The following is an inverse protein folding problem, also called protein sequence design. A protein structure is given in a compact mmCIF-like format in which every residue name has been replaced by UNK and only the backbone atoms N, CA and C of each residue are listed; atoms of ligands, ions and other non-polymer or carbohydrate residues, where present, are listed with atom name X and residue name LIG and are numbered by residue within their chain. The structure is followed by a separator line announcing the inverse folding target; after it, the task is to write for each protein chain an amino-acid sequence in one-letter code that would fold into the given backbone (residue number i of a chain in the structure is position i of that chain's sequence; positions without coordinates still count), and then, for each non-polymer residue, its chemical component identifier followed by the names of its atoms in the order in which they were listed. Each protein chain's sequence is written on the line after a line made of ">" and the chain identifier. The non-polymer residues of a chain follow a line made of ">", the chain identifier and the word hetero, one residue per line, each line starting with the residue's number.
data_IF_600911896932
#
_entry.id   IF_600911896932
#
_cell.length_a   1.000
_cell.length_b   1.000
_cell.length_c   1.000
_cell.angle_alpha   90.00
_cell.angle_beta   90.00
_cell.angle_gamma   90.00
#
_symmetry.space_group_name_H-M   'P 1'
#
loop_
_entity.id
_entity.type
_entity.pdbx_description
1 polymer ?
#
# COMPACT_ATOMS: atom_id res chain seq x y z
N UNK A 1 37.33 -10.77 9.36
CA UNK A 1 37.04 -10.95 7.73
C UNK A 1 37.15 -9.71 6.81
N UNK A 2 37.52 -9.52 6.00
CA UNK A 2 38.24 -8.79 4.84
C UNK A 2 37.08 -8.32 4.06
N UNK A 3 36.75 -6.64 3.94
CA UNK A 3 35.43 -6.74 2.50
C UNK A 3 36.30 -5.45 2.05
N UNK A 4 35.85 -6.04 0.78
CA UNK A 4 36.27 -4.72 -0.24
C UNK A 4 35.09 -3.89 -0.77
N UNK A 5 35.30 -2.67 -0.66
CA UNK A 5 34.24 -1.01 -1.06
C UNK A 5 35.07 -0.80 -2.57
N UNK A 6 34.11 -0.35 -3.17
CA UNK A 6 34.59 0.40 -4.23
C UNK A 6 33.74 1.99 -4.31
N UNK A 7 34.47 2.97 -4.06
CA UNK A 7 33.60 4.24 -4.12
C UNK A 7 34.52 5.40 -5.08
N UNK A 8 33.50 6.05 -5.55
CA UNK A 8 33.73 7.19 -6.17
C UNK A 8 33.75 8.61 -5.37
N UNK A 9 33.61 8.73 -3.93
CA UNK A 9 33.95 9.35 -2.71
C UNK A 9 35.00 9.44 -2.31
N UNK A 10 35.64 10.40 -1.95
CA UNK A 10 37.23 10.85 -1.39
C UNK A 10 37.49 10.28 -0.31
N UNK A 11 38.35 9.42 0.18
CA UNK A 11 38.88 9.06 1.32
C UNK A 11 38.37 10.83 2.43
N UNK A 12 38.63 11.93 1.69
CA UNK A 12 39.07 12.95 2.85
C UNK A 12 37.29 13.81 2.73
N UNK A 13 36.20 12.84 1.99
CA UNK A 13 34.65 13.21 2.26
C UNK A 13 34.49 12.25 3.12
N UNK A 14 34.96 10.78 2.90
CA UNK A 14 33.94 9.90 3.13
C UNK A 14 34.98 8.86 4.12
N UNK A 15 35.33 8.63 5.39
CA UNK A 15 36.27 7.67 5.90
C UNK A 15 35.64 5.49 5.27
N UNK A 16 36.95 5.32 5.31
CA UNK A 16 36.77 3.77 4.71
C UNK A 16 35.86 2.86 5.67
N UNK A 17 36.08 3.21 7.39
CA UNK A 17 34.44 3.14 8.22
C UNK A 17 33.21 3.39 7.98
N UNK A 18 32.86 4.94 8.04
CA UNK A 18 32.10 5.17 7.56
C UNK A 18 31.13 4.82 6.18
N UNK A 19 32.15 4.43 5.46
CA UNK A 19 31.65 3.60 3.86
C UNK A 19 31.22 2.55 3.98
N UNK A 20 32.05 1.62 5.13
CA UNK A 20 31.42 0.39 5.58
C UNK A 20 30.42 0.33 6.11
N UNK A 21 30.00 1.38 7.38
CA UNK A 21 28.95 2.03 7.88
C UNK A 21 27.59 2.44 6.78
N UNK A 22 27.72 2.95 5.78
CA UNK A 22 26.78 3.71 4.89
C UNK A 22 26.51 1.78 3.55
N UNK A 23 27.67 1.86 3.42
CA UNK A 23 26.81 -0.13 2.72
C UNK A 23 26.28 -0.95 3.39
N UNK A 24 26.08 -1.02 5.14
CA UNK A 24 25.19 -1.43 5.46
C UNK A 24 23.45 -0.74 5.66
N UNK A 25 23.45 0.09 4.84
CA UNK A 25 22.34 0.77 4.64
C UNK A 25 21.78 0.26 3.21
N UNK A 26 22.40 -0.82 2.51
CA UNK A 26 21.94 -1.74 1.59
C UNK A 26 20.73 -2.68 1.55
N UNK A 27 21.25 -3.12 2.89
CA UNK A 27 19.98 -4.25 3.53
C UNK A 27 18.63 -3.17 4.16
N UNK A 28 19.08 -2.28 4.31
CA UNK A 28 17.52 -1.32 4.71
C UNK A 28 16.62 -1.08 3.76
N UNK A 29 17.27 -0.97 1.86
CA UNK A 29 16.79 -1.21 0.58
C UNK A 29 16.28 -2.12 0.33
N UNK A 30 17.18 -3.58 0.88
CA UNK A 30 16.39 -5.01 0.50
C UNK A 30 14.90 -5.01 1.52
N UNK A 31 14.90 -4.47 2.58
CA UNK A 31 13.81 -4.63 3.45
C UNK A 31 12.45 -3.75 2.55
N UNK A 32 12.63 -2.29 2.52
CA UNK A 32 12.08 -1.63 1.54
C UNK A 32 11.73 -2.59 0.71
N UNK A 33 12.10 -3.09 -0.57
CA UNK A 33 11.82 -4.32 -1.49
C UNK A 33 11.04 -5.32 -1.08
N UNK A 34 11.28 -5.87 -0.12
CA UNK A 34 10.61 -7.33 0.70
C UNK A 34 9.36 -6.79 1.25
N UNK A 35 9.43 -5.58 1.84
CA UNK A 35 8.17 -5.24 2.63
C UNK A 35 7.22 -4.67 1.29
N UNK A 36 7.41 -4.09 0.10
CA UNK A 36 6.72 -3.43 -0.78
C UNK A 36 6.23 -5.22 -1.76
N UNK A 37 6.69 -5.27 -2.00
CA UNK A 37 6.25 -7.11 -2.32
C UNK A 37 5.34 -7.91 -1.71
N UNK A 38 5.76 -7.96 -0.02
CA UNK A 38 4.99 -9.09 0.31
C UNK A 38 3.76 -8.08 0.81
N UNK A 39 3.62 -7.01 1.28
CA UNK A 39 2.43 -6.22 1.87
C UNK A 39 1.39 -5.70 1.42
N UNK A 40 2.02 -4.88 0.42
CA UNK A 40 1.84 -4.57 -1.33
C UNK A 40 1.37 -4.90 -2.27
N UNK A 41 2.11 -6.13 -2.63
CA UNK A 41 1.87 -6.92 -3.93
C UNK A 41 2.47 -6.76 -4.81
N UNK A 42 3.26 -5.90 -4.57
CA UNK A 42 3.98 -5.19 -5.81
C UNK A 42 4.63 -5.91 -6.99
N UNK A 43 4.64 -7.62 -6.75
CA UNK A 43 5.29 -8.42 -7.76
C UNK A 43 4.41 -9.19 -8.14
N UNK A 44 2.76 -8.76 -7.44
CA UNK A 44 1.91 -9.78 -8.56
C UNK A 44 1.09 -9.31 -9.19
N UNK A 45 1.08 -7.30 -9.43
CA UNK A 45 0.02 -7.26 -10.33
C UNK A 45 -0.41 -7.27 -12.13
N UNK A 46 -1.30 -8.39 -11.81
CA UNK A 46 -1.57 -9.01 -13.27
C UNK A 46 -2.19 -7.81 -13.79
N UNK A 47 -2.47 -6.68 -13.71
CA UNK A 47 -2.84 -5.93 -15.34
C UNK A 47 -2.10 -6.01 -16.30
N UNK A 48 -2.68 -5.80 -17.59
CA UNK A 48 -1.90 -5.48 -18.75
C UNK A 48 -2.10 -4.11 -19.05
N UNK A 49 -2.54 -2.96 -18.48
CA UNK A 49 -3.25 -1.55 -18.52
C UNK A 49 -2.29 -0.95 -18.09
N UNK A 50 -1.01 0.01 -18.39
CA UNK A 50 -0.19 0.68 -18.01
C UNK A 50 -0.28 1.73 -16.99
N UNK A 51 -1.51 1.92 -17.33
CA UNK A 51 -2.37 3.45 -16.19
C UNK A 51 -2.79 2.46 -14.62
N UNK A 52 -3.25 1.57 -15.13
CA UNK A 52 -3.58 0.69 -13.79
C UNK A 52 -2.31 0.04 -13.16
N UNK A 53 -1.29 -0.49 -13.84
CA UNK A 53 -0.08 -0.76 -13.10
C UNK A 53 0.66 0.58 -12.53
N UNK A 54 0.87 1.48 -13.32
CA UNK A 54 1.64 3.15 -12.41
C UNK A 54 0.80 3.52 -11.27
N UNK A 55 -0.59 3.19 -11.51
CA UNK A 55 -1.66 3.73 -10.25
C UNK A 55 -1.28 3.18 -9.20
N UNK A 56 -1.33 1.39 -9.05
CA UNK A 56 -1.09 0.61 -8.36
C UNK A 56 0.25 0.70 -7.55
N UNK A 57 1.31 1.22 -8.17
CA UNK A 57 2.91 1.15 -7.95
C UNK A 57 2.98 2.37 -6.71
N UNK A 58 2.19 3.59 -8.03
CA UNK A 58 2.24 4.64 -7.09
C UNK A 58 1.27 4.53 -5.41
N UNK A 59 0.54 4.35 -5.27
CA UNK A 59 -0.86 3.81 -4.02
C UNK A 59 0.55 2.95 -3.01
N UNK A 60 1.58 1.93 -3.89
CA UNK A 60 1.99 1.36 -2.77
C UNK A 60 3.20 2.15 -2.32
N UNK A 61 3.66 2.80 -3.07
CA UNK A 61 4.79 4.11 -2.67
C UNK A 61 4.07 4.42 -1.51
N UNK A 62 2.95 5.62 -1.46
CA UNK A 62 2.46 6.11 -1.18
C UNK A 62 2.10 5.73 0.40
N UNK A 63 1.59 4.38 0.36
CA UNK A 63 1.45 3.42 1.44
C UNK A 63 2.43 3.36 2.18
N UNK A 64 3.97 3.32 1.62
CA UNK A 64 5.07 2.81 2.30
C UNK A 64 5.52 4.31 2.65
N UNK A 65 5.59 5.25 2.09
CA UNK A 65 5.96 6.67 2.95
C UNK A 65 5.07 7.32 4.58
N UNK A 66 3.74 6.99 3.80
CA UNK A 66 3.07 7.21 5.20
C UNK A 66 3.73 6.33 6.48
N UNK A 67 3.18 4.62 5.73
CA UNK A 67 4.22 3.90 6.95
C UNK A 67 4.87 4.11 7.79
N UNK A 68 5.78 4.89 6.89
CA UNK A 68 7.44 4.71 7.78
C UNK A 68 7.09 6.58 8.01
N UNK A 69 6.91 7.09 7.78
CA UNK A 69 6.83 8.45 8.39
C UNK A 69 5.91 7.90 9.91
N UNK A 70 5.03 7.18 10.17
CA UNK A 70 4.39 7.00 11.29
C UNK A 70 5.14 6.01 11.96
N UNK A 71 6.19 5.29 11.27
CA UNK A 71 7.03 4.27 12.62
C UNK A 71 8.16 5.80 13.08
N UNK A 72 8.44 6.13 12.05
CA UNK A 72 9.72 7.46 12.55
C UNK A 72 9.08 8.54 13.92
N UNK A 73 8.29 8.79 13.87
CA UNK A 73 7.10 9.09 14.74
C UNK A 73 7.20 8.06 16.02
N UNK A 74 6.98 6.96 15.90
CA UNK A 74 6.22 6.05 17.12
C UNK A 74 7.85 5.80 17.63
N UNK A 75 9.06 5.59 16.99
CA UNK A 75 10.69 5.40 17.24
C UNK A 75 10.76 7.04 17.90
N UNK A 76 9.73 7.96 17.57
CA UNK A 76 10.64 9.43 18.75
C UNK A 76 9.42 9.25 19.89
N UNK A 77 8.58 8.91 19.98
CA UNK A 77 7.53 8.59 21.17
C UNK A 77 7.79 8.10 22.33
N UNK A 78 8.67 6.30 21.42
CA UNK A 78 8.86 5.47 22.83
C UNK A 78 10.80 5.06 22.06
N UNK A 79 11.75 6.06 22.81
CA UNK A 79 12.55 5.86 22.73
C UNK A 79 13.42 4.79 23.22
N UNK A 80 12.73 4.02 24.66
CA UNK A 80 13.29 3.20 24.88
C UNK A 80 13.02 1.53 24.24
N UNK A 81 11.97 2.12 23.27
CA UNK A 81 11.49 0.62 22.21
C UNK A 81 12.25 1.08 20.42
N UNK A 82 12.71 2.23 20.51
CA UNK A 82 13.22 2.67 19.59
C UNK A 82 13.84 1.24 18.54
N UNK A 83 14.63 0.69 19.10
CA UNK A 83 15.45 -0.22 18.42
C UNK A 83 14.73 -1.46 18.00
N UNK A 84 13.45 -1.58 18.72
CA UNK A 84 12.86 -2.93 18.62
C UNK A 84 11.59 -2.71 17.62
N UNK A 85 11.02 -1.47 17.11
CA UNK A 85 10.55 -1.72 16.11
C UNK A 85 11.22 -1.70 14.81
N UNK A 86 11.37 -2.93 14.61
CA UNK A 86 11.76 -3.19 13.41
C UNK A 86 11.19 -2.63 11.64
N UNK A 87 11.52 -2.48 10.73
CA UNK A 87 10.95 -2.03 9.61
C UNK A 87 9.87 -3.04 8.85
N UNK A 88 10.04 -4.71 8.83
CA UNK A 88 8.82 -5.51 8.53
C UNK A 88 8.15 -5.47 9.71
N UNK A 89 8.62 -5.90 10.86
CA UNK A 89 7.09 -6.08 12.21
C UNK A 89 6.23 -5.05 11.94
N UNK A 90 6.97 -3.73 11.86
CA UNK A 90 6.11 -2.44 11.92
C UNK A 90 5.27 -2.50 10.55
N UNK A 91 5.73 -2.97 9.67
CA UNK A 91 5.16 -3.23 8.33
C UNK A 91 3.50 -3.60 8.56
N UNK A 92 4.14 -4.86 8.98
CA UNK A 92 2.53 -5.89 9.29
C UNK A 92 1.71 -5.26 10.22
N UNK A 93 2.13 -4.56 11.47
CA UNK A 93 1.37 -4.02 12.31
C UNK A 93 0.72 -2.26 11.50
N UNK A 94 1.24 -1.80 10.95
CA UNK A 94 0.68 -0.92 9.95
C UNK A 94 -0.38 -1.15 8.94
N UNK A 95 0.02 -2.10 8.18
CA UNK A 95 -0.77 -2.61 7.40
C UNK A 95 -2.30 -3.50 7.93
N UNK A 96 -2.16 -4.23 8.72
CA UNK A 96 -3.27 -4.47 10.07
C UNK A 96 -4.04 -3.59 10.13
N UNK A 97 -3.66 -2.63 10.36
CA UNK A 97 -4.61 -1.24 11.31
C UNK A 97 -4.81 0.22 9.68
N UNK A 98 -4.28 -0.14 9.04
CA UNK A 98 -4.22 0.92 8.02
C UNK A 98 -5.96 1.59 7.89
N UNK A 99 -6.56 0.38 7.85
CA UNK A 99 -7.98 1.00 7.85
C UNK A 99 -8.57 1.82 8.87
N UNK A 100 -8.09 1.58 10.25
CA UNK A 100 -8.84 2.64 11.51
C UNK A 100 -8.20 3.74 10.88
N UNK A 101 -6.81 3.74 10.59
CA UNK A 101 -6.00 5.15 10.28
C UNK A 101 -6.86 5.91 9.40
N UNK A 102 -6.98 5.41 8.17
CA UNK A 102 -8.23 6.29 7.11
C UNK A 102 -9.18 6.42 7.53
N UNK A 103 -9.92 5.86 8.67
CA UNK A 103 -11.41 6.61 9.21
C UNK A 103 -10.38 7.49 9.89
N UNK A 104 -9.54 7.78 10.88
CA UNK A 104 -9.26 8.86 11.21
C UNK A 104 -8.57 9.87 10.74
N UNK A 105 -8.17 9.57 9.45
CA UNK A 105 -8.09 10.59 8.36
C UNK A 105 -9.29 11.10 7.91
N UNK A 106 -9.64 10.69 7.59
CA UNK A 106 -11.36 10.86 6.61
C UNK A 106 -12.13 11.18 8.00
N UNK A 107 -12.24 11.18 9.26
CA UNK A 107 -12.79 11.97 10.10
C UNK A 107 -12.06 13.39 10.26
N UNK A 108 -10.76 13.41 10.48
CA UNK A 108 -9.97 14.81 10.28
C UNK A 108 -10.57 15.97 9.44
N UNK A 109 -10.69 14.86 7.73
CA UNK A 109 -10.71 15.53 6.69
C UNK A 109 -12.15 16.33 6.88
N UNK A 110 -13.32 15.56 7.70
CA UNK A 110 -14.30 16.66 7.96
C UNK A 110 -15.51 15.93 7.09
N UNK A 111 -14.98 14.45 6.90
CA UNK A 111 -15.88 13.05 5.79
C UNK A 111 -16.08 12.13 6.87
N UNK A 112 -17.48 12.61 7.44
CA UNK A 112 -18.07 12.15 7.59
C UNK A 112 -18.49 10.45 7.08
N UNK A 113 -18.58 8.99 7.04
CA UNK A 113 -18.78 8.23 6.52
C UNK A 113 -20.32 7.65 6.62
N UNK A 114 -21.21 8.33 6.27
CA UNK A 114 -22.26 8.23 6.68
C UNK A 114 -22.78 6.70 5.44
N UNK A 115 -23.57 6.18 6.01
CA UNK A 115 -24.10 4.91 5.40
C UNK A 115 -24.67 5.21 3.87
N UNK A 116 -25.31 6.24 3.25
CA UNK A 116 -25.44 6.53 2.14
C UNK A 116 -23.95 6.93 1.24
N UNK A 117 -22.81 7.14 1.73
CA UNK A 117 -21.90 7.22 1.14
C UNK A 117 -21.04 5.86 1.07
N UNK A 118 -21.35 4.88 1.55
CA UNK A 118 -20.95 3.27 2.32
C UNK A 118 -21.71 3.09 1.11
N UNK A 119 -22.97 2.85 0.72
CA UNK A 119 -23.99 2.33 0.07
C UNK A 119 -22.85 3.09 -2.04
N UNK A 120 -23.20 4.72 -1.85
CA UNK A 120 -22.42 5.00 -2.92
C UNK A 120 -20.71 4.62 -3.36
N UNK A 121 -20.14 4.20 -2.59
CA UNK A 121 -18.95 3.98 -2.55
C UNK A 121 -19.21 2.28 -3.02
N UNK A 122 -19.70 1.54 -2.59
CA UNK A 122 -20.04 -0.31 -2.45
C UNK A 122 -20.62 0.15 -4.11
N UNK A 123 -21.86 0.94 -4.26
CA UNK A 123 -21.89 1.03 -5.86
C UNK A 123 -21.44 1.35 -7.03
N UNK A 124 -19.97 2.29 -6.34
CA UNK A 124 -19.13 2.48 -7.56
C UNK A 124 -18.28 1.57 -7.82
N UNK A 125 -17.40 1.31 -6.98
CA UNK A 125 -16.23 0.29 -6.40
C UNK A 125 -17.00 -1.60 -6.98
N UNK A 126 -17.71 -1.80 -6.37
CA UNK A 126 -18.42 -3.05 -6.42
C UNK A 126 -18.65 -3.62 -7.36
N UNK A 127 -18.82 -2.54 -8.71
CA UNK A 127 -18.93 -3.24 -10.04
C UNK A 127 -17.68 -3.97 -10.81
N UNK A 128 -17.52 -4.81 -10.97
CA UNK A 128 -16.34 -5.27 -11.95
C UNK A 128 -16.31 -4.63 -13.07
N UNK A 129 -14.74 -4.69 -13.11
CA UNK A 129 -14.21 -3.73 -14.24
C UNK A 129 -14.50 -4.12 -15.41
N UNK A 130 -14.23 -5.47 -15.69
CA UNK A 130 -14.09 -6.22 -16.87
C UNK A 130 -15.84 -6.66 -17.27
N UNK A 131 -16.39 -5.42 -18.28
CA UNK A 131 -17.35 -5.17 -18.51
C UNK A 131 -18.20 -6.43 -19.26
N UNK A 132 -16.49 -6.75 -20.06
CA UNK A 132 -16.83 -8.03 -20.94
C UNK A 132 -16.91 -9.19 -21.09
N UNK A 133 -16.83 -9.42 -19.86
CA UNK A 133 -17.04 -10.78 -18.88
C UNK A 133 -18.27 -11.51 -19.33
N UNK A 134 -18.02 -12.54 -19.25
CA UNK A 134 -19.23 -13.85 -19.84
C UNK A 134 -19.86 -14.03 -18.41
N UNK A 135 -20.79 -13.86 -17.81
CA UNK A 135 -21.47 -14.05 -16.33
C UNK A 135 -22.47 -15.16 -16.48
N UNK A 136 -22.40 -16.51 -16.18
CA UNK A 136 -23.15 -17.22 -16.12
C UNK A 136 -24.31 -17.13 -15.72
N UNK A 137 -24.99 -16.09 -14.86
CA UNK A 137 -25.97 -15.54 -14.42
C UNK A 137 -27.17 -14.23 -14.84
N UNK A 138 -26.59 -13.94 -16.09
CA UNK A 138 -26.50 -12.93 -17.11
C UNK A 138 -27.74 -13.06 -17.37
N UNK A 139 -28.62 -14.22 -18.26
CA UNK A 139 -29.65 -14.71 -18.98
C UNK A 139 -30.72 -14.27 -17.81
N UNK A 140 -30.63 -15.12 -16.44
CA UNK A 140 -31.76 -14.93 -15.48
C UNK A 140 -32.13 -13.50 -15.11
N UNK A 141 -30.67 -13.24 -14.97
CA UNK A 141 -30.36 -11.67 -14.47
C UNK A 141 -31.66 -10.97 -15.64
N UNK A 142 -31.64 -10.58 -16.92
CA UNK A 142 -31.93 -10.04 -17.90
C UNK A 142 -33.20 -10.88 -17.66
N UNK A 143 -33.81 -11.97 -17.48
CA UNK A 143 -35.42 -12.18 -17.27
C UNK A 143 -35.92 -11.63 -16.00
N UNK A 144 -35.71 -11.34 -15.13
CA UNK A 144 -36.30 -10.96 -13.86
C UNK A 144 -36.38 -9.53 -14.21
N UNK A 145 -35.05 -8.61 -14.95
CA UNK A 145 -34.99 -7.73 -15.34
C UNK A 145 -36.48 -7.00 -15.99
N UNK A 146 -36.40 -8.15 -17.27
CA UNK A 146 -37.91 -7.71 -17.73
C UNK A 146 -39.03 -7.89 -17.40
N UNK A 147 -39.29 -8.55 -16.57
CA UNK A 147 -40.62 -9.06 -15.27
C UNK A 147 -40.73 -7.46 -14.80
N UNK A 148 -40.10 -6.95 -14.11
CA UNK A 148 -40.13 -6.07 -13.33
C UNK A 148 -40.51 -4.93 -13.56
N UNK A 149 -39.85 -4.66 -15.07
CA UNK A 149 -40.13 -4.05 -16.37
C UNK A 149 -41.76 -3.26 -16.58
N UNK A 150 -42.32 -4.73 -16.61
CA UNK A 150 -43.71 -5.03 -17.29
C UNK A 150 -44.41 -5.19 -16.00
N UNK A 151 -44.59 -5.31 -14.47
CA UNK A 151 -44.92 -5.13 -13.82
C UNK A 151 -45.32 -4.00 -13.19
N UNK A 152 -45.05 -2.77 -13.67
CA UNK A 152 -44.75 -0.92 -13.12
C UNK A 152 -46.28 -0.43 -14.53
N UNK A 153 -46.98 -0.98 -14.14
CA UNK A 153 -48.64 0.00 -15.13
C UNK A 153 -49.58 0.00 -13.38
#
# INVERSE_FOLDING_TARGET
>A
EYHLYITDIMPEQLSAEDTALLYRARWSVELVFKELKRLYQLDVITSENPIVVESLVLVAMLTLVVSHRVLNHVRLLFPEKSERFTPLRWAETFYTSANKLLDKVLEYAGIDMTAYMILMFYAGEGVDPNVNRKRLLSPWVKAVNSQLKGSTI
#
